data_IF_891622618827
#
_entry.id   IF_891622618827
#
_cell.length_a   1.000
_cell.length_b   1.000
_cell.length_c   1.000
_cell.angle_alpha   90.00
_cell.angle_beta   90.00
_cell.angle_gamma   90.00
#
_symmetry.space_group_name_H-M   'P 1'
#
loop_
_entity.id
_entity.type
_entity.pdbx_description
1 polymer ?
#
# COMPACT_ATOMS: atom_id res chain seq x y z
N UNK A 1 -2.58 -27.70 -59.69
CA UNK A 1 -2.43 -28.34 -58.73
C UNK A 1 -2.38 -26.99 -57.77
N UNK A 2 -3.25 -26.84 -56.84
CA UNK A 2 -3.53 -25.58 -55.75
C UNK A 2 -3.05 -26.03 -54.89
N UNK A 3 -2.00 -25.87 -54.06
CA UNK A 3 -1.72 -25.79 -52.94
C UNK A 3 -2.21 -25.00 -52.04
N UNK A 4 -2.98 -25.60 -51.18
CA UNK A 4 -3.89 -24.75 -50.50
C UNK A 4 -2.54 -25.29 -48.97
N UNK A 5 -1.83 -23.66 -48.47
CA UNK A 5 -1.39 -23.20 -47.47
C UNK A 5 -2.37 -23.08 -46.34
N UNK A 6 -2.30 -24.22 -44.94
CA UNK A 6 -3.12 -24.09 -43.79
C UNK A 6 -2.18 -22.70 -43.02
N UNK A 7 -2.97 -22.13 -42.92
CA UNK A 7 -3.08 -20.79 -41.73
C UNK A 7 -3.20 -21.35 -40.41
N UNK A 8 -2.09 -21.33 -39.80
CA UNK A 8 -1.22 -21.91 -38.03
C UNK A 8 -2.06 -20.72 -37.33
N UNK A 9 -3.16 -20.48 -37.05
CA UNK A 9 -4.03 -19.49 -36.07
C UNK A 9 -2.82 -20.17 -34.50
N UNK A 10 -1.68 -19.19 -34.38
CA UNK A 10 -1.29 -19.44 -32.85
C UNK A 10 -1.95 -18.69 -32.30
N UNK A 11 -3.14 -19.08 -31.32
CA UNK A 11 -3.70 -18.82 -29.89
C UNK A 11 -2.38 -17.96 -28.36
N UNK A 12 -2.31 -17.25 -28.80
CA UNK A 12 -1.33 -16.38 -27.95
C UNK A 12 -1.95 -16.74 -26.67
N UNK A 13 -1.98 -17.51 -25.73
CA UNK A 13 -2.75 -17.60 -24.44
C UNK A 13 -2.25 -16.50 -23.56
N UNK A 14 -2.24 -15.37 -23.67
CA UNK A 14 -1.90 -14.14 -22.36
C UNK A 14 -2.12 -15.06 -20.82
N UNK A 15 -1.10 -15.85 -20.36
CA UNK A 15 -1.73 -16.27 -18.94
C UNK A 15 -1.83 -15.15 -18.15
N UNK A 16 -3.11 -14.75 -17.31
CA UNK A 16 -3.46 -13.57 -16.85
C UNK A 16 -3.04 -14.28 -14.94
N UNK A 17 -1.28 -13.89 -15.08
CA UNK A 17 -0.63 -14.06 -13.60
C UNK A 17 -1.58 -12.90 -12.84
N UNK A 18 -1.63 -13.75 -11.28
CA UNK A 18 -2.34 -12.88 -10.78
C UNK A 18 -1.25 -12.26 -10.46
N UNK A 19 -1.91 -10.61 -10.26
CA UNK A 19 -1.03 -9.77 -9.98
C UNK A 19 -0.56 -9.68 -8.59
N UNK A 20 -0.21 -9.68 -7.94
CA UNK A 20 0.76 -9.05 -6.48
C UNK A 20 0.73 -7.91 -5.96
N UNK A 21 0.74 -7.47 -5.10
CA UNK A 21 0.97 -6.12 -4.56
C UNK A 21 3.15 -6.26 -4.56
N UNK A 22 3.61 -5.31 -5.31
CA UNK A 22 5.02 -5.21 -4.92
C UNK A 22 5.42 -4.36 -3.57
N UNK A 23 5.78 -5.11 -3.11
CA UNK A 23 6.35 -4.73 -1.46
C UNK A 23 7.69 -3.99 -1.63
N UNK A 24 7.67 -2.93 -1.59
CA UNK A 24 8.98 -1.80 -1.70
C UNK A 24 9.44 -1.80 0.35
N UNK A 25 11.01 -1.53 -0.32
CA UNK A 25 11.14 -1.02 1.25
C UNK A 25 11.00 0.71 1.31
N UNK A 26 11.39 0.99 1.94
CA UNK A 26 11.13 2.79 2.48
C UNK A 26 11.71 3.36 1.59
N UNK A 27 13.13 3.12 1.20
CA UNK A 27 14.47 3.99 0.47
C UNK A 27 13.80 3.54 -0.85
N UNK A 28 13.82 1.91 -1.55
CA UNK A 28 13.09 1.99 -2.89
C UNK A 28 12.53 2.75 -3.08
N UNK A 29 10.95 2.75 -2.45
CA UNK A 29 9.85 3.59 -2.64
C UNK A 29 10.29 5.43 -2.83
N UNK A 30 11.00 5.75 -2.10
CA UNK A 30 11.94 7.27 -2.39
C UNK A 30 12.63 7.40 -3.33
N UNK A 31 13.46 6.09 -3.74
CA UNK A 31 14.38 6.49 -4.63
C UNK A 31 12.67 6.32 -6.08
N UNK A 32 12.08 5.52 -5.81
CA UNK A 32 11.06 5.76 -7.37
C UNK A 32 10.38 6.88 -7.25
N UNK A 33 10.19 7.37 -6.35
CA UNK A 33 9.30 9.01 -6.11
C UNK A 33 10.02 9.76 -6.42
N UNK A 34 11.19 10.01 -6.41
CA UNK A 34 12.35 11.20 -6.96
C UNK A 34 12.11 11.34 -8.55
N UNK A 35 12.03 9.92 -9.17
CA UNK A 35 11.81 10.32 -10.74
C UNK A 35 10.75 10.31 -11.23
N UNK A 36 9.70 9.33 -10.27
CA UNK A 36 8.43 9.52 -11.12
C UNK A 36 7.35 9.79 -9.91
N UNK A 37 7.08 10.95 -9.49
CA UNK A 37 6.05 11.04 -7.82
C UNK A 37 4.49 10.73 -8.38
N UNK A 38 4.59 9.79 -7.21
CA UNK A 38 3.24 9.03 -6.92
C UNK A 38 2.66 8.63 -5.56
N UNK A 39 1.62 8.73 -5.24
CA UNK A 39 1.19 8.29 -3.50
C UNK A 39 1.70 7.22 -3.29
N UNK A 40 2.15 7.29 -1.88
CA UNK A 40 2.39 6.36 -1.28
C UNK A 40 1.90 5.63 -0.16
N UNK A 41 1.55 4.21 -0.68
CA UNK A 41 0.67 3.49 0.65
C UNK A 41 1.61 3.11 1.46
N UNK A 42 2.00 3.14 2.96
CA UNK A 42 2.93 2.49 3.61
C UNK A 42 2.09 1.63 4.77
N UNK A 43 1.73 -0.23 4.82
CA UNK A 43 1.29 -0.65 5.24
C UNK A 43 2.47 -1.05 6.96
N UNK A 44 1.91 -0.49 7.60
CA UNK A 44 2.64 -0.75 9.21
C UNK A 44 2.11 -1.65 9.74
N UNK A 45 2.88 -2.61 10.14
CA UNK A 45 3.08 -3.82 10.57
C UNK A 45 4.04 -4.72 11.77
N UNK A 46 3.47 -5.63 12.41
CA UNK A 46 4.37 -5.68 13.04
C UNK A 46 4.20 -8.01 12.59
N UNK A 47 5.10 -9.07 12.79
CA UNK A 47 5.60 -9.87 12.85
C UNK A 47 4.30 -10.88 13.36
N UNK A 48 4.14 -10.39 14.81
CA UNK A 48 3.02 -11.32 15.88
C UNK A 48 1.74 -10.72 15.30
N UNK A 49 1.66 -10.02 14.93
CA UNK A 49 -0.03 -9.09 14.31
C UNK A 49 -0.78 -10.19 13.65
N UNK A 50 -1.52 -10.94 14.11
CA UNK A 50 -2.62 -11.50 13.38
C UNK A 50 -3.44 -11.11 12.65
N UNK A 51 -3.90 -9.85 12.59
CA UNK A 51 -4.88 -9.05 11.63
C UNK A 51 -4.21 -8.33 10.08
N UNK A 52 -2.68 -7.91 10.76
CA UNK A 52 -1.96 -8.02 9.66
C UNK A 52 -1.80 -9.01 8.52
N UNK A 53 -1.46 -10.26 8.93
CA UNK A 53 -1.77 -11.63 8.29
C UNK A 53 -2.84 -12.01 7.46
N UNK A 54 -3.83 -11.38 8.25
CA UNK A 54 -5.11 -11.49 7.26
C UNK A 54 -5.52 -10.62 6.20
N UNK A 55 -4.72 -9.09 6.30
CA UNK A 55 -4.94 -7.97 5.88
C UNK A 55 -3.75 -8.27 4.12
N UNK A 56 -2.92 -9.25 4.32
CA UNK A 56 -1.88 -9.65 3.73
C UNK A 56 -2.66 -10.53 2.78
N UNK A 57 -3.59 -11.53 3.28
CA UNK A 57 -4.16 -12.78 2.70
C UNK A 57 -5.54 -12.57 1.90
N UNK A 58 -6.25 -11.69 2.43
CA UNK A 58 -7.60 -11.38 2.31
C UNK A 58 -7.96 -9.76 1.72
N UNK A 59 -6.88 -8.87 1.57
CA UNK A 59 -7.33 -7.76 1.37
C UNK A 59 -6.19 -7.65 0.18
N UNK A 60 -5.19 -7.76 0.26
CA UNK A 60 -3.62 -7.36 -0.74
C UNK A 60 -3.42 -8.19 -1.14
N UNK A 61 -3.96 -9.39 -1.79
CA UNK A 61 -4.13 -10.62 -2.42
C UNK A 61 -5.34 -10.72 -3.49
N UNK A 62 -6.05 -9.94 -3.17
CA UNK A 62 -7.23 -9.79 -3.59
C UNK A 62 -6.80 -9.25 -5.14
N UNK A 63 -7.64 -9.43 -6.04
CA UNK A 63 -6.78 -9.06 -7.40
C UNK A 63 -6.89 -7.56 -8.26
N UNK A 64 -8.46 -7.56 -7.77
CA UNK A 64 -8.89 -5.72 -7.80
C UNK A 64 -8.09 -4.59 -6.99
N UNK A 65 -7.19 -5.21 -5.77
CA UNK A 65 -6.82 -4.37 -4.61
C UNK A 65 -5.60 -4.69 -5.10
N UNK A 66 -4.99 -5.36 -5.28
CA UNK A 66 -3.73 -5.41 -5.81
C UNK A 66 -3.39 -4.91 -7.47
N UNK A 67 -4.27 -5.19 -8.01
CA UNK A 67 -3.34 -4.29 -9.47
C UNK A 67 -4.13 -2.72 -9.19
N UNK A 68 -5.04 -2.47 -8.59
CA UNK A 68 -5.04 -0.78 -8.39
C UNK A 68 -3.94 -0.56 -7.56
N UNK A 69 -3.55 -1.16 -6.11
CA UNK A 69 -2.35 -0.60 -5.99
C UNK A 69 -1.11 -0.61 -6.62
N UNK A 70 -0.40 -1.49 -7.24
CA UNK A 70 -0.12 -1.07 -8.39
C UNK A 70 0.10 -0.51 -9.52
N UNK A 71 -0.75 0.08 -10.30
CA UNK A 71 -1.00 1.24 -11.09
C UNK A 71 -0.87 2.20 -10.35
N UNK A 72 -1.28 2.59 -9.32
CA UNK A 72 -1.50 3.84 -8.43
C UNK A 72 -0.39 4.18 -7.65
N UNK A 73 0.11 3.30 -7.27
CA UNK A 73 1.01 3.53 -5.70
C UNK A 73 2.39 2.77 -5.50
N UNK A 74 3.37 3.56 -4.85
CA UNK A 74 4.52 2.96 -4.47
C UNK A 74 3.78 2.56 -2.86
N UNK A 75 3.75 1.20 -2.82
CA UNK A 75 3.29 0.14 -1.61
C UNK A 75 4.61 0.17 -0.84
N UNK A 76 4.90 0.52 0.38
CA UNK A 76 5.85 0.25 1.31
C UNK A 76 5.06 -0.59 2.31
N UNK A 77 6.26 -1.52 2.47
CA UNK A 77 6.05 -2.50 3.82
C UNK A 77 6.97 -2.27 4.97
N UNK A 78 6.57 -1.40 6.04
CA UNK A 78 7.17 -0.98 7.50
C UNK A 78 6.80 -1.57 8.28
N UNK A 79 7.77 -2.71 8.69
CA UNK A 79 7.71 -3.53 10.07
C UNK A 79 7.63 -2.51 11.16
N UNK A 80 6.97 -2.22 12.11
CA UNK A 80 7.25 -1.25 12.89
C UNK A 80 8.31 -1.21 14.05
N UNK A 81 8.84 -2.71 14.07
CA UNK A 81 9.88 -3.19 14.97
C UNK A 81 10.91 -3.62 14.50
N UNK A 82 11.42 -3.18 13.06
CA UNK A 82 12.72 -3.39 12.24
C UNK A 82 13.91 -2.85 13.32
N UNK A 83 14.73 -2.60 12.83
CA UNK A 83 16.06 -2.63 13.31
C UNK A 83 16.88 -1.75 12.81
N UNK A 84 16.76 -1.71 11.24
CA UNK A 84 17.40 -0.81 10.49
C UNK A 84 17.41 0.17 10.54
N UNK A 85 18.36 0.85 10.19
CA UNK A 85 18.03 2.83 10.27
C UNK A 85 17.69 2.76 9.21
N UNK A 86 16.23 3.62 9.62
CA UNK A 86 15.80 4.45 7.42
C UNK A 86 16.37 5.99 7.54
N UNK A 87 17.02 6.48 6.55
CA UNK A 87 16.80 7.62 5.85
C UNK A 87 15.87 8.38 5.43
N UNK A 88 15.79 9.53 5.70
CA UNK A 88 14.46 10.01 5.81
C UNK A 88 14.37 11.59 5.36
N UNK A 89 14.30 12.35 4.60
CA UNK A 89 14.55 14.32 4.79
C UNK A 89 15.70 14.33 5.74
N UNK A 90 16.88 13.75 5.42
CA UNK A 90 17.85 14.34 6.21
C UNK A 90 17.64 13.72 7.47
N UNK A 91 16.94 13.12 7.94
CA UNK A 91 16.51 12.94 9.63
C UNK A 91 17.14 10.96 9.49
N UNK A 92 17.26 10.68 10.54
CA UNK A 92 18.25 9.08 10.59
C UNK A 92 16.99 8.90 11.85
N UNK A 93 16.16 7.86 11.28
CA UNK A 93 14.89 7.05 12.11
C UNK A 93 15.45 6.14 12.57
N UNK A 94 15.87 5.49 13.49
CA UNK A 94 15.91 4.64 14.23
C UNK A 94 15.39 3.91 15.28
N UNK A 95 15.77 2.64 15.76
CA UNK A 95 14.57 1.47 16.51
C UNK A 95 14.84 1.86 18.08
N UNK A 96 13.94 2.41 18.59
CA UNK A 96 14.15 2.41 20.15
C UNK A 96 13.87 1.80 20.87
N UNK A 97 14.65 0.62 21.30
CA UNK A 97 14.32 -0.90 22.03
C UNK A 97 13.60 -0.40 23.96
N UNK A 98 13.33 0.78 23.96
CA UNK A 98 12.15 1.34 25.18
C UNK A 98 11.52 2.04 25.01
N UNK A 99 10.96 2.22 23.36
CA UNK A 99 9.59 2.55 23.66
C UNK A 99 8.63 1.39 23.21
N UNK A 100 7.75 1.12 24.55
CA UNK A 100 6.62 0.14 24.39
C UNK A 100 7.43 -1.25 25.28
N UNK A 101 6.79 -2.66 25.01
CA UNK A 101 6.97 -3.65 25.37
C UNK A 101 8.14 -4.21 24.24
N UNK A 102 8.31 -4.09 23.11
CA UNK A 102 8.92 -4.34 22.24
C UNK A 102 10.01 -3.77 21.31
N UNK A 103 9.95 -2.80 21.97
CA UNK A 103 10.81 -1.36 21.30
C UNK A 103 9.64 -0.90 19.56
N UNK A 104 10.10 0.10 19.26
CA UNK A 104 9.26 0.39 18.12
C UNK A 104 10.24 1.52 17.38
N UNK A 105 10.50 1.43 15.70
CA UNK A 105 10.87 1.64 14.92
C UNK A 105 10.53 3.29 15.12
N UNK A 106 11.19 4.47 15.09
CA UNK A 106 11.15 5.66 14.96
C UNK A 106 9.98 6.11 14.06
N UNK A 107 10.48 5.93 12.75
CA UNK A 107 9.66 6.12 11.36
C UNK A 107 7.97 6.07 11.70
N UNK A 108 8.01 4.86 12.05
CA UNK A 108 6.73 4.09 12.29
C UNK A 108 5.95 4.94 13.43
N UNK A 109 6.26 5.18 14.84
CA UNK A 109 5.97 6.56 15.70
C UNK A 109 5.55 7.42 14.69
N UNK A 110 6.56 8.11 14.08
CA UNK A 110 6.44 9.49 13.41
C UNK A 110 5.02 9.24 12.50
N UNK A 111 4.92 7.96 11.23
CA UNK A 111 3.67 8.39 10.28
C UNK A 111 2.43 7.93 11.28
N UNK A 112 2.18 7.04 12.37
CA UNK A 112 0.91 6.73 13.18
C UNK A 112 0.59 7.84 14.21
N UNK A 113 1.90 9.33 14.84
CA UNK A 113 1.36 10.00 15.34
C UNK A 113 1.07 9.08 16.98
N UNK A 114 2.02 8.69 17.19
CA UNK A 114 2.19 7.64 18.00
C UNK A 114 1.28 6.47 18.62
N UNK A 115 0.19 6.33 17.84
CA UNK A 115 -1.12 5.49 17.77
C UNK A 115 -0.51 4.53 17.44
N UNK A 116 0.19 3.14 18.27
CA UNK A 116 0.73 2.35 18.04
C UNK A 116 -0.59 1.25 17.47
N UNK A 117 -1.19 1.14 16.55
CA UNK A 117 -2.28 0.20 16.61
C UNK A 117 -1.90 -0.85 14.87
N UNK A 118 -2.47 -1.66 14.93
CA UNK A 118 -2.04 -2.90 13.40
C UNK A 118 -3.04 -3.45 13.53
N UNK A 119 -3.45 -3.63 11.82
CA UNK A 119 -2.67 -3.16 11.24
C UNK A 119 -3.11 -1.62 10.53
N UNK A 120 -1.92 -0.59 10.42
CA UNK A 120 -1.92 0.54 9.75
C UNK A 120 -1.96 0.92 8.60
N UNK A 121 -2.95 1.34 7.51
CA UNK A 121 -2.35 2.06 6.32
C UNK A 121 -1.78 3.74 6.65
N UNK A 122 -0.92 3.71 5.95
CA UNK A 122 -0.46 5.50 5.87
C UNK A 122 -0.53 6.23 4.48
N UNK A 123 -0.90 7.29 4.31
CA UNK A 123 -1.45 7.41 2.48
C UNK A 123 -0.70 8.56 2.50
N UNK A 124 0.27 8.60 1.63
CA UNK A 124 1.21 10.08 1.25
C UNK A 124 0.79 10.48 0.39
N UNK A 125 0.33 11.64 0.05
CA UNK A 125 0.49 12.56 -1.47
C UNK A 125 2.50 12.53 -2.60
N UNK A 126 1.85 12.97 -3.32
CA UNK A 126 3.01 12.98 -4.13
C UNK A 126 4.10 13.96 -4.00
N UNK A 127 3.66 15.20 -3.10
CA UNK A 127 4.66 15.50 -2.58
C UNK A 127 5.32 15.29 -0.84
N UNK A 128 4.75 13.72 -0.31
CA UNK A 128 5.19 13.04 0.84
C UNK A 128 4.41 13.95 1.92
N UNK A 129 3.45 14.79 1.72
CA UNK A 129 2.60 15.10 3.08
C UNK A 129 1.80 13.54 3.15
N UNK A 130 1.43 13.55 4.67
CA UNK A 130 0.42 12.80 4.88
C UNK A 130 -0.80 13.37 4.48
N UNK A 131 -1.69 12.46 3.82
CA UNK A 131 -2.94 12.87 3.80
C UNK A 131 -4.08 12.28 5.17
N UNK A 132 -3.84 11.03 5.08
CA UNK A 132 -4.72 10.14 6.43
C UNK A 132 -3.77 9.12 6.99
N UNK A 133 -4.26 8.53 8.40
CA UNK A 133 -3.64 7.12 8.93
C UNK A 133 -5.27 6.60 8.68
N UNK A 134 -5.14 5.44 8.56
CA UNK A 134 -6.08 4.30 8.40
C UNK A 134 -5.75 3.02 8.67
N UNK A 135 -6.49 3.13 10.48
CA UNK A 135 -6.10 2.14 11.34
C UNK A 135 -7.26 0.52 11.23
N UNK A 136 -6.54 -0.57 11.54
CA UNK A 136 -7.44 -1.90 11.29
C UNK A 136 -7.35 -2.11 10.40
N UNK A 137 -8.39 -3.86 9.94
CA UNK A 137 -8.46 -4.42 9.26
C UNK A 137 -10.03 -3.70 8.55
N UNK A 138 -9.74 -3.80 7.29
CA UNK A 138 -10.95 -3.81 6.29
C UNK A 138 -11.14 -4.43 5.22
N UNK A 139 -12.48 -5.21 4.88
CA UNK A 139 -12.50 -6.18 4.05
C UNK A 139 -12.25 -5.32 2.16
N UNK A 140 -11.81 -6.25 1.49
CA UNK A 140 -11.36 -5.94 0.11
C UNK A 140 -12.38 -5.01 -0.09
N UNK A 141 -13.32 -5.49 -0.43
CA UNK A 141 -14.93 -4.43 -1.12
C UNK A 141 -14.93 -3.11 -0.40
N UNK A 142 -14.49 -3.11 0.56
CA UNK A 142 -14.67 -1.76 1.28
C UNK A 142 -13.00 -1.00 1.04
N UNK A 143 -12.07 -1.79 1.39
CA UNK A 143 -10.88 -1.42 0.99
C UNK A 143 -10.20 -0.81 -0.46
N UNK A 144 -11.19 -1.50 -1.58
CA UNK A 144 -11.13 -0.52 -2.70
C UNK A 144 -11.80 0.92 -2.74
N UNK A 145 -12.34 1.34 -1.95
CA UNK A 145 -13.14 2.21 -2.02
C UNK A 145 -12.31 3.33 -1.70
N UNK A 146 -11.68 2.93 -0.58
CA UNK A 146 -10.26 3.69 0.51
C UNK A 146 -9.37 3.95 -0.92
N UNK A 147 -8.65 2.96 -1.35
CA UNK A 147 -7.96 3.16 -2.38
C UNK A 147 -8.19 4.46 -3.39
N UNK A 148 -9.24 4.01 -4.04
CA UNK A 148 -9.99 5.10 -4.70
C UNK A 148 -10.30 6.73 -4.61
N UNK A 149 -10.73 6.50 -3.28
CA UNK A 149 -10.84 7.89 -2.34
C UNK A 149 -9.68 8.67 -2.08
N UNK A 150 -8.77 7.96 -1.75
CA UNK A 150 -7.11 8.76 -1.76
C UNK A 150 -6.44 9.24 -2.99
N UNK A 151 -6.74 8.09 -4.20
CA UNK A 151 -5.90 8.10 -5.09
C UNK A 151 -6.37 9.31 -6.26
N UNK A 152 -7.96 9.46 -6.65
CA UNK A 152 -8.89 10.09 -7.14
C UNK A 152 -9.12 11.90 -6.58
N UNK A 153 -8.34 11.48 -5.19
CA UNK A 153 -8.20 13.07 -4.17
C UNK A 153 -9.75 13.71 -4.06
N UNK A 154 -10.70 12.62 -4.11
CA UNK A 154 -11.88 13.00 -3.36
C UNK A 154 -11.71 13.10 -1.60
N UNK A 155 -10.90 13.15 -1.03
CA UNK A 155 -10.63 13.35 0.23
C UNK A 155 -10.25 14.85 0.57
N UNK A 156 -9.84 15.83 -0.74
CA UNK A 156 -9.81 16.95 -0.70
C UNK A 156 -10.76 17.85 -1.12
N UNK A 157 -12.30 16.84 -1.07
CA UNK A 157 -13.82 17.39 -1.17
C UNK A 157 -14.62 17.44 -0.49
N UNK A 158 -14.43 16.10 0.26
CA UNK A 158 -15.89 15.71 0.84
C UNK A 158 -14.78 14.12 1.62
N UNK A 159 -15.74 14.00 2.55
CA UNK A 159 -15.53 12.80 3.92
C UNK A 159 -15.16 11.89 3.06
N UNK A 160 -14.59 10.87 3.89
CA UNK A 160 -14.84 9.06 3.10
C UNK A 160 -16.64 8.36 3.59
N UNK A 161 -16.86 8.82 4.81
CA UNK A 161 -18.51 8.39 4.51
C UNK A 161 -19.16 9.10 3.62
N UNK A 162 -19.35 10.40 2.94
CA UNK A 162 -19.88 11.35 2.16
C UNK A 162 -19.27 10.96 0.99
N UNK A 163 -18.40 10.18 0.11
CA UNK A 163 -17.91 9.54 -0.56
C UNK A 163 -18.25 8.22 -0.81
N UNK A 164 -18.53 7.11 -0.18
CA UNK A 164 -19.09 6.36 0.43
C UNK A 164 -20.57 5.85 -0.13
N UNK A 165 -21.36 6.94 0.64
CA UNK A 165 -22.79 7.48 -0.09
C UNK A 165 -23.07 7.58 -0.62
N UNK A 166 -22.20 8.04 -1.93
CA UNK A 166 -22.26 8.64 -3.05
C UNK A 166 -22.22 7.49 -4.23
N UNK A 167 -21.01 6.30 -3.76
CA UNK A 167 -21.05 5.30 -4.31
C UNK A 167 -21.50 3.99 -4.59
N UNK A 168 -22.88 4.43 -3.57
CA UNK A 168 -23.68 3.32 -3.53
C UNK A 168 -25.46 3.73 -4.18
N UNK A 169 -25.12 4.88 -5.12
CA UNK A 169 -26.11 5.05 -6.45
C UNK A 169 -25.76 4.66 -7.31
#
# INVERSE_FOLDING_TARGET
MRYLLPLLLLLFAGGLSAQTVTWLSWEEAMERHATEPRPILVDVYTDWCGWCKQMDKKVFAEKTVSAYIHDNFYAVKLNAEQTEDIVYDNHVFKYDPNNGRRGVHALAVSLLDGRMSYPSVVYLDENRNRITISPGFKPAERYIHELRYINEKHWQRMTFQDYLAGSSK
#
